data_IF_594627962109
#
_entry.id   IF_594627962109
#
_cell.length_a   1.000
_cell.length_b   1.000
_cell.length_c   1.000
_cell.angle_alpha   90.00
_cell.angle_beta   90.00
_cell.angle_gamma   90.00
#
_symmetry.space_group_name_H-M   'P 1'
#
loop_
_entity.id
_entity.type
_entity.pdbx_description
1 polymer ?
#
# COMPACT_ATOMS: atom_id res chain seq x y z
N UNK A 1 -1.32 12.54 4.11
CA UNK A 1 -0.75 11.14 4.24
C UNK A 1 -1.58 10.59 2.70
N UNK A 2 -0.08 9.89 1.99
CA UNK A 2 -0.34 9.56 0.44
C UNK A 2 0.03 8.15 0.73
N UNK A 3 -0.44 7.32 -0.01
CA UNK A 3 0.08 5.86 -0.44
C UNK A 3 0.89 6.03 -1.08
N UNK A 4 2.35 5.31 -0.92
CA UNK A 4 3.35 5.89 -1.73
C UNK A 4 4.43 4.33 -2.22
N UNK A 5 4.89 4.13 -3.07
CA UNK A 5 5.20 3.34 -3.92
C UNK A 5 6.86 3.05 -4.04
N UNK A 6 7.70 2.75 -3.80
CA UNK A 6 8.88 2.45 -3.56
C UNK A 6 9.55 0.84 -4.23
N UNK A 7 10.37 0.97 -5.02
CA UNK A 7 11.03 -0.68 -5.09
C UNK A 7 12.44 -0.44 -4.00
N UNK A 8 12.35 -1.92 -3.77
CA UNK A 8 13.38 -2.30 -2.79
C UNK A 8 13.64 -2.22 -2.09
N UNK A 9 12.32 -1.92 -1.39
CA UNK A 9 12.66 -1.65 0.21
C UNK A 9 12.39 -2.62 1.05
N UNK A 10 13.14 -3.03 2.11
CA UNK A 10 12.99 -3.83 2.92
C UNK A 10 13.85 -3.83 4.08
N UNK A 11 13.33 -3.90 5.12
CA UNK A 11 14.42 -4.10 6.54
C UNK A 11 13.70 -5.17 7.51
N UNK A 12 14.66 -5.04 8.58
CA UNK A 12 14.41 -6.27 9.62
C UNK A 12 13.26 -5.56 10.59
N UNK A 13 12.84 -6.81 11.66
CA UNK A 13 12.04 -6.42 12.47
C UNK A 13 12.11 -7.14 13.54
N UNK A 14 12.13 -6.86 15.26
CA UNK A 14 12.28 -8.09 16.28
C UNK A 14 11.19 -8.06 17.03
N UNK A 15 10.16 -6.88 16.51
CA UNK A 15 8.65 -6.28 17.21
C UNK A 15 8.17 -7.92 17.64
N UNK A 16 7.74 -8.34 19.24
CA UNK A 16 6.50 -9.38 19.01
C UNK A 16 5.16 -9.11 19.47
N UNK A 17 4.55 -9.92 18.89
CA UNK A 17 2.84 -9.42 18.94
C UNK A 17 2.21 -8.59 18.12
N UNK A 18 1.33 -8.07 18.61
CA UNK A 18 0.00 -7.12 17.62
C UNK A 18 0.45 -5.70 17.35
N UNK A 19 1.83 -5.37 18.00
CA UNK A 19 2.41 -4.06 18.09
C UNK A 19 2.82 -3.57 16.75
N UNK A 20 3.13 -2.30 16.22
CA UNK A 20 3.77 -1.69 15.49
C UNK A 20 5.64 -1.79 14.89
N UNK A 21 5.85 -2.86 13.94
CA UNK A 21 7.29 -2.49 13.66
C UNK A 21 8.14 -1.84 14.01
N UNK A 22 8.62 -2.02 14.98
CA UNK A 22 10.51 -1.41 15.10
C UNK A 22 10.77 -1.57 14.28
N UNK A 23 11.69 -0.72 13.07
CA UNK A 23 12.54 -1.50 11.70
C UNK A 23 14.10 -0.74 12.42
N UNK A 24 14.58 -1.92 11.83
CA UNK A 24 15.83 -1.95 12.43
C UNK A 24 17.17 -1.68 11.18
N UNK A 25 16.52 -0.82 10.18
CA UNK A 25 17.71 -0.30 8.63
C UNK A 25 17.33 -1.36 7.95
N UNK A 26 17.73 -0.62 6.53
CA UNK A 26 17.35 -1.62 5.16
C UNK A 26 18.33 -2.80 5.69
N UNK A 27 18.22 -3.95 4.97
CA UNK A 27 18.73 -4.49 4.67
C UNK A 27 19.67 -4.64 3.15
N UNK A 28 20.65 -5.37 3.22
CA UNK A 28 21.95 -4.94 2.05
C UNK A 28 21.36 -4.98 0.79
N UNK A 29 21.46 -4.17 -0.08
CA UNK A 29 20.57 -3.75 -1.45
C UNK A 29 19.22 -3.51 -1.45
N UNK A 30 18.95 -3.20 -0.17
CA UNK A 30 17.46 -2.69 -0.44
C UNK A 30 17.81 -1.30 0.26
N UNK A 31 15.82 -0.54 0.32
CA UNK A 31 15.89 0.48 0.54
C UNK A 31 15.52 0.47 2.18
N UNK A 32 15.42 1.90 2.60
CA UNK A 32 14.95 1.80 4.03
C UNK A 32 13.46 1.98 3.50
N UNK A 33 12.74 2.11 4.37
CA UNK A 33 11.27 2.28 4.65
C UNK A 33 10.91 3.82 5.18
N UNK A 34 12.29 4.76 4.98
CA UNK A 34 12.36 6.30 5.17
C UNK A 34 12.10 6.94 3.59
N UNK A 35 12.05 5.83 3.01
CA UNK A 35 11.89 6.45 1.24
C UNK A 35 10.75 6.35 0.71
N UNK A 36 9.32 6.11 2.03
CA UNK A 36 8.19 6.27 1.61
C UNK A 36 7.74 7.59 2.59
N UNK A 37 8.25 7.97 3.10
CA UNK A 37 8.62 9.72 3.65
C UNK A 37 7.41 9.47 4.70
N UNK A 38 7.63 10.54 6.20
CA UNK A 38 7.05 10.37 7.48
C UNK A 38 5.60 10.70 7.27
N UNK A 39 4.90 9.73 7.90
CA UNK A 39 3.25 10.06 7.83
C UNK A 39 2.71 9.63 6.71
N UNK A 40 3.49 9.05 5.68
CA UNK A 40 2.56 8.45 4.70
C UNK A 40 2.51 6.91 4.84
N UNK A 41 1.09 6.46 4.17
CA UNK A 41 1.44 4.69 3.83
C UNK A 41 2.16 3.98 3.03
N UNK A 42 2.26 3.28 2.62
CA UNK A 42 2.76 1.89 1.88
C UNK A 42 2.05 0.75 2.20
N UNK A 43 1.99 -0.11 0.94
CA UNK A 43 1.77 -1.59 1.54
C UNK A 43 3.05 -2.00 1.86
N UNK A 44 2.75 -3.22 2.85
CA UNK A 44 3.87 -4.21 3.45
C UNK A 44 3.56 -5.43 3.25
N UNK A 45 4.40 -6.37 3.52
CA UNK A 45 4.32 -7.96 3.64
C UNK A 45 5.83 -7.77 4.70
N UNK A 46 4.91 -8.39 5.74
CA UNK A 46 5.89 -9.25 7.09
C UNK A 46 5.90 -10.56 7.47
N UNK A 47 7.02 -12.10 7.32
CA UNK A 47 7.07 -12.75 7.45
C UNK A 47 8.49 -13.36 8.89
N UNK A 48 7.76 -14.17 9.42
CA UNK A 48 8.81 -14.54 10.26
C UNK A 48 8.39 -16.19 10.11
N UNK A 49 9.14 -17.04 9.53
CA UNK A 49 8.49 -18.41 9.22
C UNK A 49 6.83 -18.96 8.28
N UNK A 50 6.33 -19.38 9.41
CA UNK A 50 5.05 -19.43 8.50
C UNK A 50 3.95 -18.37 8.84
N UNK A 51 4.13 -17.59 10.01
CA UNK A 51 3.73 -16.60 10.46
C UNK A 51 3.66 -15.59 9.18
N UNK A 52 2.85 -14.88 8.86
CA UNK A 52 2.91 -14.00 7.95
C UNK A 52 1.39 -12.90 7.59
N UNK A 53 2.08 -11.26 7.34
CA UNK A 53 1.23 -10.87 7.11
C UNK A 53 1.04 -9.37 6.12
N UNK A 54 0.43 -9.50 5.20
CA UNK A 54 0.26 -8.38 4.09
C UNK A 54 -1.02 -7.03 4.54
N UNK A 55 -0.36 -6.09 4.75
CA UNK A 55 -1.23 -4.65 4.93
C UNK A 55 -0.60 -3.43 4.54
N UNK A 56 -1.87 -2.42 4.73
CA UNK A 56 -1.65 -1.19 4.52
C UNK A 56 -0.66 -0.30 5.53
N UNK A 57 0.80 -0.25 5.61
CA UNK A 57 1.40 0.20 7.10
C UNK A 57 1.87 1.59 6.92
N UNK A 58 1.66 2.52 8.25
CA UNK A 58 2.10 4.48 8.18
C UNK A 58 3.33 4.40 8.71
N UNK A 59 3.95 4.88 7.98
CA UNK A 59 5.42 4.80 8.40
C UNK A 59 5.97 6.21 8.80
N UNK A 60 6.49 5.87 10.38
CA UNK A 60 7.04 7.30 10.98
C UNK A 60 8.66 7.25 11.17
N UNK A 61 8.73 8.80 11.34
CA UNK A 61 9.96 8.72 11.70
C UNK A 61 11.09 8.49 13.20
N UNK A 62 10.07 8.66 13.85
CA UNK A 62 10.09 8.51 15.33
C UNK A 62 9.99 7.19 15.85
N UNK A 63 11.78 6.75 16.05
CA UNK A 63 11.66 5.48 16.93
C UNK A 63 11.44 4.30 15.72
N UNK A 64 12.04 4.68 14.25
CA UNK A 64 12.03 4.07 12.62
C UNK A 64 10.56 3.18 12.73
N UNK A 65 9.35 3.92 12.77
CA UNK A 65 8.72 2.35 13.09
C UNK A 65 7.36 2.49 11.80
N UNK A 66 6.67 1.15 11.64
CA UNK A 66 5.90 0.54 10.02
C UNK A 66 4.52 0.54 11.53
N UNK A 67 3.74 1.58 11.44
CA UNK A 67 2.19 1.14 11.93
C UNK A 67 1.66 0.38 11.16
N UNK A 68 0.89 -1.22 11.50
CA UNK A 68 0.00 -2.03 10.96
C UNK A 68 -1.18 -1.11 10.74
N UNK A 69 -1.27 -0.66 9.94
CA UNK A 69 -2.86 0.56 10.17
C UNK A 69 -3.55 -0.55 8.91
N UNK A 70 -4.22 -1.05 8.28
CA UNK A 70 -4.98 -2.49 7.91
C UNK A 70 -3.99 -3.30 7.47
N UNK A 71 -4.45 -4.48 7.90
CA UNK A 71 -4.25 -5.99 7.58
C UNK A 71 -5.16 -6.39 6.56
N UNK A 72 -4.86 -6.73 5.26
CA UNK A 72 -5.05 -7.13 4.47
C UNK A 72 -5.46 -8.28 4.00
N UNK A 73 -4.31 -9.27 4.70
CA UNK A 73 -4.49 -10.96 4.63
C UNK A 73 -3.12 -11.43 5.43
N UNK A 74 -3.46 -12.38 5.83
CA UNK A 74 -2.49 -13.37 6.86
C UNK A 74 -2.58 -14.24 6.94
N UNK A 75 -1.29 -14.92 7.69
CA UNK A 75 -1.55 -16.21 8.06
C UNK A 75 -2.43 -16.91 8.93
N UNK A 76 -3.62 -15.74 9.55
CA UNK A 76 -4.40 -16.32 10.95
C UNK A 76 -5.65 -16.12 10.04
N UNK A 77 -5.86 -14.92 9.43
CA UNK A 77 -7.21 -14.68 9.06
C UNK A 77 -7.28 -13.05 9.45
N UNK A 78 -6.50 -12.57 10.36
CA UNK A 78 -6.09 -11.35 11.29
C UNK A 78 -5.26 -10.82 11.26
N UNK A 79 -4.65 -9.64 12.58
CA UNK A 79 -3.78 -9.12 12.80
C UNK A 79 -2.61 -10.50 13.48
N UNK A 80 -1.62 -10.51 12.82
CA UNK A 80 -0.73 -11.55 13.62
C UNK A 80 -0.36 -11.49 14.75
N UNK A 81 0.09 -11.90 15.81
CA UNK A 81 0.51 -11.76 17.07
C UNK A 81 2.03 -12.41 16.47
N UNK A 82 3.09 -11.70 16.14
CA UNK A 82 4.06 -12.51 15.83
C UNK A 82 4.84 -12.75 16.97
N UNK A 83 5.19 -14.14 16.71
CA UNK A 83 6.42 -14.43 17.74
C UNK A 83 7.98 -13.94 18.12
N UNK A 84 8.68 -14.30 18.80
CA UNK A 84 9.96 -14.21 18.71
C UNK A 84 10.66 -14.71 17.38
N UNK A 85 11.83 -13.54 17.25
CA UNK A 85 12.54 -13.64 15.89
C UNK A 85 12.73 -12.52 15.22
N UNK A 86 13.75 -13.05 13.68
CA UNK A 86 13.42 -11.58 13.10
C UNK A 86 12.85 -11.50 11.55
N UNK A 87 11.79 -10.58 11.99
CA UNK A 87 10.62 -10.76 11.00
C UNK A 87 11.15 -10.36 9.44
N UNK A 88 11.20 -10.61 8.31
CA UNK A 88 11.70 -9.75 6.83
C UNK A 88 10.55 -8.71 7.31
N UNK A 89 10.31 -7.54 6.72
CA UNK A 89 9.45 -6.70 6.64
C UNK A 89 10.04 -5.75 5.04
N UNK A 90 9.02 -5.76 3.78
CA UNK A 90 8.73 -5.48 2.51
C UNK A 90 8.01 -5.14 2.66
N UNK A 91 8.66 -4.01 1.54
CA UNK A 91 7.18 -3.12 0.49
C UNK A 91 7.06 -3.98 -0.96
N UNK A 92 5.69 -4.65 -0.93
CA UNK A 92 5.02 -5.16 -1.89
C UNK A 92 3.51 -4.68 -1.88
N UNK A 93 3.41 -5.01 -3.76
CA UNK A 93 2.22 -4.92 -4.63
C UNK A 93 0.93 -6.08 -4.11
N UNK A 94 0.43 -5.85 -3.09
CA UNK A 94 -0.89 -7.19 -2.92
C UNK A 94 -1.43 -7.34 -4.19
N UNK A 95 -1.48 -8.33 -4.57
CA UNK A 95 -2.18 -8.82 -5.44
C UNK A 95 -3.51 -8.68 -5.73
N UNK A 96 -4.75 -9.05 -4.36
CA UNK A 96 -6.00 -8.06 -4.53
C UNK A 96 -6.13 -7.05 -4.94
N UNK A 97 -5.13 -5.92 -4.63
CA UNK A 97 -5.19 -4.75 -5.17
C UNK A 97 -4.82 -4.56 -6.74
N UNK A 98 -4.46 -5.70 -7.48
CA UNK A 98 -3.87 -5.13 -8.95
C UNK A 98 -5.19 -5.13 -9.36
N UNK A 99 -5.60 -4.64 -10.36
CA UNK A 99 -6.88 -4.42 -11.67
C UNK A 99 -6.49 -5.33 -13.07
N UNK A 100 -5.59 -6.22 -12.73
CA UNK A 100 -5.08 -7.24 -13.88
C UNK A 100 -5.67 -8.40 -13.52
N UNK A 101 -6.86 -8.49 -14.31
CA UNK A 101 -7.75 -9.66 -14.83
C UNK A 101 -7.51 -10.41 -15.55
N UNK A 102 -6.96 -12.01 -15.77
CA UNK A 102 -6.22 -12.87 -16.48
C UNK A 102 -6.76 -12.82 -17.66
N UNK A 103 -8.41 -12.51 -17.63
CA UNK A 103 -8.73 -13.01 -18.99
C UNK A 103 -9.07 -11.85 -19.85
N UNK A 104 -8.35 -10.44 -20.13
CA UNK A 104 -7.94 -9.49 -20.82
C UNK A 104 -9.16 -8.92 -20.65
N UNK A 105 -9.97 -8.82 -19.61
CA UNK A 105 -11.02 -7.27 -19.37
C UNK A 105 -10.35 -6.38 -18.30
N UNK A 106 -10.61 -5.13 -18.76
CA UNK A 106 -9.98 -4.53 -17.23
C UNK A 106 -11.21 -3.86 -16.89
N UNK A 107 -11.84 -4.42 -15.62
CA UNK A 107 -12.92 -3.65 -14.54
C UNK A 107 -12.37 -2.18 -13.85
N UNK A 108 -13.12 -1.31 -13.64
CA UNK A 108 -13.22 -0.45 -12.78
C UNK A 108 -14.17 -0.24 -12.11
N UNK A 109 -14.26 0.05 -10.95
CA UNK A 109 -15.16 0.83 -9.98
C UNK A 109 -16.33 1.64 -10.82
N UNK A 110 -17.71 1.09 -11.16
CA UNK A 110 -18.75 2.54 -11.19
C UNK A 110 -18.61 3.51 -10.23
N UNK A 111 -18.19 3.31 -9.54
CA UNK A 111 -18.34 4.40 -8.24
C UNK A 111 -17.28 5.04 -7.82
N UNK A 112 -16.98 5.81 -7.99
CA UNK A 112 -16.09 7.07 -7.54
C UNK A 112 -16.05 7.43 -5.97
N UNK A 113 -15.31 6.74 -5.12
CA UNK A 113 -15.74 6.91 -3.46
C UNK A 113 -14.91 8.01 -2.60
N UNK A 114 -13.81 8.26 -3.01
CA UNK A 114 -12.49 9.35 -2.81
C UNK A 114 -12.46 10.19 -3.52
N UNK A 115 -11.49 11.12 -3.16
CA UNK A 115 -10.75 11.94 -3.98
C UNK A 115 -9.67 11.76 -4.91
N UNK A 116 -9.50 12.31 -6.49
CA UNK A 116 -8.63 11.47 -6.82
C UNK A 116 -8.45 12.75 -8.31
N UNK A 117 -6.76 12.61 -8.21
CA UNK A 117 -6.39 13.45 -9.27
C UNK A 117 -5.49 12.89 -10.33
N UNK A 118 -5.92 12.79 -11.18
CA UNK A 118 -4.93 12.97 -12.61
C UNK A 118 -3.85 12.93 -12.60
N UNK A 119 -2.86 12.34 -12.97
CA UNK A 119 -1.36 12.65 -12.86
C UNK A 119 -1.26 13.49 -13.40
N UNK A 120 -0.40 15.15 -13.75
CA UNK A 120 -0.16 15.68 -14.70
C UNK A 120 0.34 15.22 -15.56
N UNK A 121 -0.05 15.19 -17.03
CA UNK A 121 0.74 14.73 -18.65
C UNK A 121 0.15 13.37 -18.89
N UNK A 122 -0.47 12.97 -17.66
CA UNK A 122 -1.25 11.89 -17.84
C UNK A 122 -2.65 11.66 -18.52
N UNK A 123 -3.45 10.88 -19.09
CA UNK A 123 -4.59 10.60 -19.56
C UNK A 123 -4.98 9.44 -18.83
N UNK A 124 -6.44 9.19 -18.89
CA UNK A 124 -7.49 8.57 -17.64
C UNK A 124 -8.62 7.34 -18.52
N UNK A 125 -8.28 6.44 -18.83
CA UNK A 125 -9.77 5.95 -19.32
C UNK A 125 -10.52 5.21 -18.39
N UNK A 126 -12.14 4.96 -17.94
CA UNK A 126 -12.71 4.41 -17.01
C UNK A 126 -13.62 4.09 -17.76
N UNK A 127 -14.18 2.50 -17.73
CA UNK A 127 -15.15 1.74 -18.41
C UNK A 127 -16.85 2.34 -18.13
N UNK A 128 -17.68 3.27 -18.78
CA UNK A 128 -18.86 3.67 -17.60
C UNK A 128 -20.08 2.76 -17.82
N UNK A 129 -21.14 3.38 -17.50
CA UNK A 129 -21.59 4.38 -16.86
C UNK A 129 -20.36 4.73 -15.03
N UNK A 130 -20.03 5.84 -15.16
CA UNK A 130 -19.18 6.05 -13.63
C UNK A 130 -20.11 7.21 -12.92
N UNK A 131 -20.09 6.82 -11.73
CA UNK A 131 -21.01 8.03 -10.69
C UNK A 131 -19.86 8.63 -9.72
N UNK A 132 -20.04 9.93 -9.34
CA UNK A 132 -18.59 10.21 -8.61
C UNK A 132 -19.72 10.56 -7.49
N UNK A 133 -19.71 9.84 -6.31
CA UNK A 133 -20.18 10.30 -4.65
C UNK A 133 -19.95 11.55 -4.45
N UNK A 134 -21.25 11.56 -3.74
CA UNK A 134 -21.70 13.42 -3.28
C UNK A 134 -20.23 13.94 -2.07
N UNK A 135 -19.95 14.81 -2.38
CA UNK A 135 -18.62 15.41 -1.31
C UNK A 135 -17.26 15.35 -2.13
N UNK A 136 -17.25 14.22 -3.18
CA UNK A 136 -15.67 13.67 -3.97
C UNK A 136 -15.39 14.84 -5.15
N UNK A 137 -14.24 14.98 -5.19
CA UNK A 137 -13.88 15.38 -6.67
C UNK A 137 -12.54 14.60 -7.48
N UNK A 138 -12.85 14.73 -8.71
CA UNK A 138 -11.88 13.96 -9.91
C UNK A 138 -11.34 15.40 -10.21
N UNK A 139 -10.28 15.35 -9.80
CA UNK A 139 -9.33 16.42 -10.89
C UNK A 139 -8.54 16.04 -11.52
N UNK A 140 -9.24 16.85 -13.46
CA UNK A 140 -8.22 16.42 -14.45
C UNK A 140 -7.53 17.60 -14.62
N UNK A 141 -6.14 17.37 -14.51
CA UNK A 141 -5.30 18.84 -14.42
C UNK A 141 -4.61 19.15 -15.87
N UNK A 142 -4.78 20.20 -16.45
CA UNK A 142 -4.53 21.08 -17.53
C UNK A 142 -3.57 20.51 -17.89
N UNK A 143 -3.88 20.06 -19.93
CA UNK A 143 -3.04 18.90 -20.54
C UNK A 143 -3.17 17.74 -20.47
N UNK A 144 -4.69 17.04 -19.55
CA UNK A 144 -5.03 15.85 -18.79
C UNK A 144 -5.95 15.67 -19.81
N UNK A 145 -6.23 14.47 -20.07
CA UNK A 145 -7.83 14.04 -20.19
C UNK A 145 -8.41 12.55 -20.13
N UNK A 146 -9.83 12.93 -19.48
CA UNK A 146 -10.18 11.34 -18.57
C UNK A 146 -11.50 11.00 -19.54
N UNK A 147 -11.43 10.16 -20.17
CA UNK A 147 -12.29 9.40 -21.06
C UNK A 147 -12.79 8.46 -20.29
N UNK A 148 -14.57 8.69 -20.56
CA UNK A 148 -15.51 7.58 -19.88
C UNK A 148 -16.12 6.76 -21.13
N UNK A 149 -15.84 5.57 -21.73
CA UNK A 149 -16.87 5.12 -22.63
C UNK A 149 -17.48 3.97 -22.30
#
# INVERSE_FOLDING_TARGET
MALVFKDRVKETSTTIGTTDFVLLGAVSGFQAFSTVGNGNTTYYTAINGTEWEVGIGTYSTTGPTLARTTVLDSSTGSKVSFSAGTKSVFLDFPAGKTNIVPQGIHENSATIAADYTITTGNNALSAGPITINSGVTVTVPSGSTWSVT
#
